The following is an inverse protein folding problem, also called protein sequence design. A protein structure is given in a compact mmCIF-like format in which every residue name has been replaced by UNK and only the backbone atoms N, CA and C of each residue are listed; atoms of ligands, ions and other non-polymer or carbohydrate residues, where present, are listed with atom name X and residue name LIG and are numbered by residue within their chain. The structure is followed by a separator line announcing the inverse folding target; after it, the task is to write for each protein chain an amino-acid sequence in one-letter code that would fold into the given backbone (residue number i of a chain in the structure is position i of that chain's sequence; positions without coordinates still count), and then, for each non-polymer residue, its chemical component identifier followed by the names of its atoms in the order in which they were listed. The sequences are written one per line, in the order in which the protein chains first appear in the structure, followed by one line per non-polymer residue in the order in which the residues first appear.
data_IF_299878740944
#
_entry.id   IF_299878740944
#
_cell.length_a   1.000
_cell.length_b   1.000
_cell.length_c   1.000
_cell.angle_alpha   90.00
_cell.angle_beta   90.00
_cell.angle_gamma   90.00
#
_symmetry.space_group_name_H-M   'P 1'
#
loop_
_entity.id
_entity.type
_entity.pdbx_description
1 polymer ?
#
# COMPACT_ATOMS: atom_id res chain seq x y z
N UNK A 1 18.63 36.86 45.76
CA UNK A 1 18.94 36.27 43.95
C UNK A 1 17.50 35.99 44.36
N UNK A 2 16.24 36.57 43.86
CA UNK A 2 14.62 35.44 43.95
C UNK A 2 15.35 34.52 42.77
N UNK A 3 14.92 33.88 43.32
CA UNK A 3 15.13 32.34 42.30
C UNK A 3 13.37 32.51 41.78
N UNK A 4 13.62 32.67 39.97
CA UNK A 4 12.11 32.83 39.44
C UNK A 4 12.34 31.71 38.99
N UNK A 5 10.99 31.17 39.30
CA UNK A 5 10.40 29.16 39.29
C UNK A 5 10.45 29.85 37.51
N UNK A 6 11.05 27.91 37.05
CA UNK A 6 10.97 27.55 35.97
C UNK A 6 9.66 27.31 34.95
N UNK A 7 10.17 27.54 33.56
CA UNK A 7 8.84 27.54 32.83
C UNK A 7 8.65 25.69 32.80
N UNK A 8 7.40 25.29 32.78
CA UNK A 8 7.15 23.85 32.85
C UNK A 8 6.64 23.74 31.43
N UNK A 9 7.45 22.65 30.88
CA UNK A 9 6.51 21.87 29.55
C UNK A 9 6.19 20.86 29.54
N UNK A 10 5.14 20.44 28.76
CA UNK A 10 4.71 19.04 28.70
C UNK A 10 3.75 18.72 27.41
N UNK A 11 4.84 17.53 26.71
CA UNK A 11 4.29 16.82 25.66
C UNK A 11 3.00 16.18 25.78
N UNK A 12 2.09 16.72 25.03
CA UNK A 12 0.61 15.46 25.11
C UNK A 12 0.33 14.87 24.38
N UNK A 13 0.22 14.96 23.18
CA UNK A 13 0.13 14.19 22.10
C UNK A 13 0.55 14.69 20.47
N UNK A 14 0.78 13.49 19.58
CA UNK A 14 0.91 13.76 18.61
C UNK A 14 0.04 13.20 17.41
N UNK A 15 -0.19 14.55 16.22
CA UNK A 15 -1.19 13.71 15.52
C UNK A 15 -0.47 13.72 13.72
N UNK A 16 -1.05 13.23 12.89
CA UNK A 16 -0.77 13.14 11.61
C UNK A 16 0.49 12.39 11.43
N UNK A 17 1.18 11.57 12.53
CA UNK A 17 2.55 11.25 12.43
C UNK A 17 2.32 9.64 11.17
N UNK A 18 1.79 8.79 11.29
CA UNK A 18 1.24 7.74 10.24
C UNK A 18 1.40 8.56 8.51
N UNK A 19 1.08 10.22 8.49
CA UNK A 19 1.55 9.88 6.75
C UNK A 19 2.75 10.09 7.00
N UNK A 20 3.57 10.48 8.37
CA UNK A 20 5.01 10.37 8.02
C UNK A 20 5.89 9.17 7.29
N UNK A 21 5.24 8.19 8.33
CA UNK A 21 5.63 6.79 7.79
C UNK A 21 4.74 5.57 7.49
N UNK A 22 5.18 4.79 6.60
CA UNK A 22 3.64 3.77 5.78
C UNK A 22 3.97 2.86 6.94
N UNK A 23 4.54 2.66 8.11
CA UNK A 23 4.34 1.53 9.34
C UNK A 23 2.93 2.02 10.08
N UNK A 24 2.47 0.85 9.89
CA UNK A 24 0.88 0.93 10.64
C UNK A 24 1.27 1.11 12.34
N UNK A 25 2.21 0.70 12.59
CA UNK A 25 2.07 1.36 14.27
C UNK A 25 3.57 1.21 14.36
N UNK A 26 4.06 2.35 14.86
CA UNK A 26 5.60 2.49 15.88
C UNK A 26 5.57 3.63 17.22
N UNK A 27 6.72 3.67 17.83
CA UNK A 27 6.51 4.72 18.86
C UNK A 27 6.75 5.94 18.83
N UNK A 28 6.66 7.00 18.86
CA UNK A 28 7.07 7.98 18.94
C UNK A 28 7.91 8.68 20.03
N UNK A 29 9.73 8.58 19.52
CA UNK A 29 10.30 9.38 20.93
C UNK A 29 10.51 10.84 20.56
N UNK A 30 9.58 12.08 21.09
CA UNK A 30 10.00 13.08 21.07
C UNK A 30 10.85 13.82 22.32
N UNK A 31 11.73 14.68 21.41
CA UNK A 31 12.43 15.24 22.25
C UNK A 31 12.70 16.50 22.31
N UNK A 32 12.51 17.47 23.34
CA UNK A 32 12.56 19.35 23.66
C UNK A 32 13.99 19.55 24.00
N UNK A 33 14.42 19.92 22.83
CA UNK A 33 15.57 20.99 23.45
C UNK A 33 15.62 22.33 23.59
N UNK A 34 15.85 23.05 24.59
CA UNK A 34 16.09 24.28 24.85
C UNK A 34 17.49 25.06 24.49
N UNK A 35 17.78 25.86 23.57
CA UNK A 35 19.03 26.68 23.16
C UNK A 35 20.78 25.66 23.52
N UNK A 36 20.35 24.04 22.65
CA UNK A 36 20.96 23.23 22.91
C UNK A 36 21.57 22.13 23.90
N UNK A 37 21.31 23.07 25.93
CA UNK A 37 21.71 22.81 26.50
C UNK A 37 20.84 21.48 27.51
N UNK A 38 19.93 22.06 27.43
CA UNK A 38 18.36 20.98 28.18
C UNK A 38 17.96 20.11 27.17
N UNK A 39 17.80 18.57 27.75
CA UNK A 39 17.09 17.67 26.92
C UNK A 39 16.15 16.63 27.15
N UNK A 40 14.77 16.96 27.15
CA UNK A 40 13.95 15.99 27.87
C UNK A 40 13.63 15.02 26.89
N UNK A 41 13.50 13.85 26.48
CA UNK A 41 12.61 12.59 26.54
C UNK A 41 11.81 11.93 26.83
N UNK A 42 10.61 12.28 25.69
CA UNK A 42 9.75 11.25 26.31
C UNK A 42 9.09 10.51 25.08
N UNK A 43 8.20 8.94 25.37
CA UNK A 43 8.48 8.10 24.17
C UNK A 43 6.71 8.17 24.39
N UNK A 44 6.06 8.47 23.21
CA UNK A 44 4.50 8.41 22.84
C UNK A 44 4.26 7.02 22.76
N UNK A 45 2.77 6.63 22.77
CA UNK A 45 2.02 5.70 22.61
C UNK A 45 2.12 5.54 20.94
N UNK A 46 1.52 4.48 20.29
CA UNK A 46 1.31 4.49 19.01
C UNK A 46 0.70 5.31 18.48
N UNK A 47 -0.50 5.70 19.13
CA UNK A 47 -1.55 6.57 18.49
C UNK A 47 -0.87 8.12 18.84
N UNK A 48 0.19 7.89 19.01
CA UNK A 48 0.55 9.53 19.59
C UNK A 48 0.47 10.30 20.62
N UNK A 49 -0.18 9.17 21.50
CA UNK A 49 -0.52 9.65 22.95
C UNK A 49 0.12 10.16 23.85
N UNK A 50 0.85 10.86 24.85
CA UNK A 50 1.91 10.77 26.06
C UNK A 50 1.00 10.15 27.13
N UNK A 51 1.47 8.90 27.50
CA UNK A 51 1.21 8.30 28.84
C UNK A 51 1.06 9.09 30.10
N UNK A 52 2.44 9.45 30.01
CA UNK A 52 2.49 10.02 31.31
C UNK A 52 2.60 11.98 31.21
N UNK A 53 0.98 12.41 31.18
CA UNK A 53 0.81 13.49 31.15
C UNK A 53 1.29 14.43 32.15
N UNK A 54 1.37 13.54 33.57
CA UNK A 54 2.40 13.90 34.73
C UNK A 54 3.38 14.43 34.45
N UNK A 55 4.39 14.01 33.54
CA UNK A 55 5.66 14.30 33.16
C UNK A 55 5.70 15.78 32.93
N UNK A 56 5.88 16.68 33.63
CA UNK A 56 6.49 18.30 33.46
C UNK A 56 7.70 18.45 33.35
N UNK A 57 8.43 18.74 32.49
CA UNK A 57 9.46 19.21 32.91
C UNK A 57 10.70 20.62 33.07
N UNK A 58 10.75 20.80 33.94
CA UNK A 58 11.64 22.06 34.47
C UNK A 58 12.21 22.53 33.18
N UNK A 59 11.97 23.99 32.49
CA UNK A 59 13.04 24.31 31.25
C UNK A 59 13.62 25.98 32.21
N UNK A 60 14.96 25.81 32.76
CA UNK A 60 15.63 25.93 33.67
C UNK A 60 16.55 27.41 33.11
N UNK A 61 16.56 28.55 33.53
CA UNK A 61 17.66 29.56 32.60
C UNK A 61 16.79 30.08 31.30
N UNK A 62 15.02 29.91 30.95
CA UNK A 62 14.35 30.07 29.74
C UNK A 62 14.09 31.11 29.95
N UNK A 63 14.61 32.21 29.01
CA UNK A 63 14.12 33.43 28.28
C UNK A 63 13.24 33.39 27.03
N UNK A 64 11.96 34.43 27.06
CA UNK A 64 11.75 34.76 25.76
C UNK A 64 11.68 34.35 24.94
N UNK A 65 13.32 34.86 24.56
CA UNK A 65 13.77 34.86 23.23
C UNK A 65 14.65 33.47 23.00
N UNK A 66 14.71 32.68 24.10
CA UNK A 66 15.20 31.29 24.42
C UNK A 66 14.56 30.51 22.94
N UNK A 67 15.62 29.86 21.92
CA UNK A 67 14.54 28.83 21.14
C UNK A 67 14.51 27.36 21.83
N UNK A 68 13.13 27.25 21.60
CA UNK A 68 13.07 25.37 21.57
C UNK A 68 13.05 24.86 20.20
N UNK A 69 13.52 24.07 20.41
CA UNK A 69 13.48 22.87 19.08
C UNK A 69 12.81 21.54 19.38
N UNK A 70 12.41 21.04 18.81
CA UNK A 70 11.54 19.86 19.18
C UNK A 70 11.82 18.96 17.90
N UNK A 71 12.30 17.64 18.01
CA UNK A 71 12.15 16.41 17.21
C UNK A 71 11.56 15.20 17.38
N UNK A 72 10.93 15.03 16.85
CA UNK A 72 10.58 13.46 16.28
C UNK A 72 11.19 12.29 16.01
N UNK A 73 11.64 11.20 16.67
CA UNK A 73 12.28 10.21 15.67
C UNK A 73 11.64 9.13 16.34
N UNK A 74 11.93 8.43 15.18
CA UNK A 74 11.53 6.63 14.83
C UNK A 74 12.83 6.00 16.05
N UNK A 75 12.11 5.12 16.46
CA UNK A 75 13.33 3.11 16.78
C UNK A 75 12.34 2.39 16.08
N UNK A 76 12.81 1.81 15.03
CA UNK A 76 12.68 0.42 14.48
C UNK A 76 12.65 -0.61 15.42
N UNK A 77 11.81 -1.44 16.04
CA UNK A 77 11.84 -2.71 16.67
C UNK A 77 12.53 -3.79 16.57
N UNK A 78 13.02 -3.80 15.80
CA UNK A 78 14.32 -4.65 15.62
C UNK A 78 14.86 -5.34 16.85
N UNK A 79 15.23 -6.74 17.11
CA UNK A 79 15.96 -7.60 18.41
C UNK A 79 17.28 -7.05 18.46
N UNK A 80 18.00 -6.44 17.49
CA UNK A 80 19.47 -6.35 16.93
C UNK A 80 19.68 -4.86 17.91
N UNK A 81 19.93 -5.78 19.03
CA UNK A 81 20.82 -4.09 20.11
C UNK A 81 21.82 -3.05 19.09
N UNK A 82 21.38 -1.58 19.39
CA UNK A 82 22.58 -0.83 18.71
C UNK A 82 21.61 0.10 17.72
N UNK A 83 20.47 -0.04 17.18
CA UNK A 83 19.61 0.53 16.22
C UNK A 83 19.50 2.18 16.86
N UNK A 84 19.89 2.55 15.35
CA UNK A 84 19.63 3.97 15.25
C UNK A 84 18.76 4.64 15.06
N UNK A 85 18.47 5.93 15.82
CA UNK A 85 16.90 6.65 16.05
C UNK A 85 17.23 7.31 14.54
N UNK A 86 15.65 7.69 13.93
CA UNK A 86 15.70 8.11 12.94
C UNK A 86 14.86 9.44 13.04
N UNK A 87 15.42 10.71 12.73
CA UNK A 87 14.95 11.78 12.69
C UNK A 87 13.21 11.83 11.54
N UNK A 88 12.36 12.02 12.32
CA UNK A 88 10.94 11.91 11.26
C UNK A 88 10.41 13.81 11.09
N UNK A 89 10.62 13.96 11.61
CA UNK A 89 10.60 15.92 11.89
C UNK A 89 10.92 15.83 12.52
N UNK A 90 10.98 18.10 12.49
CA UNK A 90 11.11 19.11 13.47
C UNK A 90 10.33 20.18 13.42
N UNK A 91 10.63 20.59 14.72
CA UNK A 91 9.99 22.29 14.79
C UNK A 91 10.97 22.51 15.56
N UNK A 92 11.04 24.08 15.26
CA UNK A 92 11.73 25.37 16.18
C UNK A 92 11.07 26.38 16.48
N UNK A 93 11.34 27.12 17.60
CA UNK A 93 10.12 28.10 17.32
C UNK A 93 10.63 28.94 18.84
N UNK A 94 10.59 30.19 19.08
CA UNK A 94 11.16 31.00 20.64
C UNK A 94 10.20 30.96 21.47
N UNK A 95 10.31 31.10 22.50
CA UNK A 95 9.72 30.33 23.59
C UNK A 95 8.72 31.19 23.95
N UNK A 96 8.73 32.79 23.41
CA UNK A 96 8.12 33.99 23.45
C UNK A 96 7.11 33.76 22.51
N UNK A 97 7.49 33.12 20.67
CA UNK A 97 6.24 32.80 20.17
C UNK A 97 4.83 31.85 20.65
N UNK A 98 5.63 30.57 20.93
CA UNK A 98 5.29 29.80 21.89
C UNK A 98 4.16 30.36 22.65
N UNK A 99 4.56 31.43 23.70
CA UNK A 99 3.72 31.81 24.92
C UNK A 99 2.95 32.69 23.77
N UNK A 100 3.26 33.72 23.22
CA UNK A 100 2.38 35.03 22.13
C UNK A 100 0.66 33.48 21.87
N UNK A 101 1.05 32.50 20.97
CA UNK A 101 -0.14 31.42 20.70
C UNK A 101 -1.08 31.10 21.63
N UNK A 102 -0.24 30.45 22.85
CA UNK A 102 -0.91 30.48 24.07
C UNK A 102 -2.33 30.85 24.67
N UNK A 103 -1.90 32.39 24.10
CA UNK A 103 -2.75 33.38 24.88
C UNK A 103 -4.21 33.00 24.28
N UNK A 104 -4.63 32.50 22.92
CA UNK A 104 -5.40 32.14 22.15
C UNK A 104 -6.30 30.93 22.51
N UNK A 105 -5.26 29.90 22.34
CA UNK A 105 -6.02 28.31 22.79
C UNK A 105 -4.92 27.90 24.23
N UNK A 106 -5.34 27.61 25.01
CA UNK A 106 -4.82 26.08 26.33
C UNK A 106 -3.87 25.24 25.39
N UNK A 107 -4.20 24.54 24.02
CA UNK A 107 -3.63 23.71 23.44
C UNK A 107 -2.39 24.62 22.55
N UNK A 108 -1.32 24.83 22.81
CA UNK A 108 0.01 24.86 21.91
C UNK A 108 0.08 23.78 20.81
N UNK A 109 0.05 24.26 19.75
CA UNK A 109 -0.22 23.31 18.70
C UNK A 109 1.00 23.79 17.70
N UNK A 110 2.55 22.68 17.65
CA UNK A 110 3.53 23.08 16.86
C UNK A 110 3.65 22.15 16.34
N UNK A 111 3.81 22.54 14.23
CA UNK A 111 3.97 22.38 13.17
C UNK A 111 4.61 21.65 13.01
N UNK A 112 5.00 20.14 12.79
CA UNK A 112 6.09 19.64 12.25
C UNK A 112 6.54 19.90 11.09
N UNK A 113 8.03 19.71 10.38
CA UNK A 113 8.47 19.98 9.38
C UNK A 113 9.39 18.72 8.96
N UNK A 114 8.62 17.69 7.88
CA UNK A 114 8.81 16.25 8.26
C UNK A 114 10.38 15.86 6.96
N UNK A 115 10.88 15.22 7.60
CA UNK A 115 12.65 14.96 6.92
C UNK A 115 11.35 13.60 6.05
N UNK A 116 11.90 13.95 4.98
CA UNK A 116 11.78 12.49 3.59
C UNK A 116 12.92 11.59 4.07
N UNK A 117 12.65 10.37 4.47
CA UNK A 117 13.71 9.48 4.23
C UNK A 117 14.94 9.09 3.42
N UNK A 118 14.26 9.61 2.35
CA UNK A 118 15.11 9.32 0.98
C UNK A 118 16.07 10.23 0.70
N UNK A 119 15.51 11.34 1.10
CA UNK A 119 16.61 12.53 0.77
C UNK A 119 16.38 13.01 2.03
N UNK A 120 17.77 13.29 2.74
CA UNK A 120 17.75 13.88 3.92
C UNK A 120 17.92 15.63 3.89
N UNK A 121 17.31 16.07 2.13
CA UNK A 121 17.15 17.13 2.34
C UNK A 121 15.82 17.74 3.07
N UNK A 122 16.02 18.67 4.38
CA UNK A 122 14.67 19.03 4.45
C UNK A 122 13.73 19.63 3.46
N UNK A 123 12.70 19.10 3.58
CA UNK A 123 11.72 19.23 2.09
C UNK A 123 11.17 20.88 2.52
N UNK A 124 12.00 21.16 1.48
CA UNK A 124 11.78 22.91 1.49
C UNK A 124 10.83 23.58 1.30
N UNK A 125 10.53 24.66 2.19
CA UNK A 125 9.84 25.95 2.67
C UNK A 125 8.90 25.86 1.08
N UNK A 126 7.44 25.53 0.95
CA UNK A 126 6.66 26.52 -0.24
C UNK A 126 5.51 25.22 -0.15
N UNK A 127 5.00 24.23 0.71
CA UNK A 127 4.56 23.17 0.46
C UNK A 127 3.70 22.75 2.03
N UNK A 128 2.94 23.02 2.52
CA UNK A 128 2.20 22.37 3.92
C UNK A 128 2.08 20.80 4.07
N UNK A 129 3.74 20.36 4.11
CA UNK A 129 3.47 18.23 3.78
C UNK A 129 2.64 18.02 5.05
N UNK A 130 1.69 17.51 4.56
CA UNK A 130 0.60 16.27 5.73
C UNK A 130 0.65 16.78 6.93
N UNK A 131 0.16 17.59 7.53
CA UNK A 131 -0.73 17.71 8.69
C UNK A 131 -0.33 17.22 10.04
N UNK A 132 1.24 16.70 9.81
CA UNK A 132 2.08 16.48 11.67
C UNK A 132 1.98 17.35 12.19
N UNK A 133 1.13 17.19 13.84
CA UNK A 133 0.95 18.73 14.61
C UNK A 133 1.12 17.63 15.78
N UNK A 134 2.02 18.47 17.06
CA UNK A 134 2.48 17.75 18.57
C UNK A 134 1.78 19.10 19.22
N UNK A 135 0.83 18.80 19.95
CA UNK A 135 0.44 19.05 21.45
C UNK A 135 1.21 19.64 22.11
N UNK A 136 1.27 20.82 22.62
CA UNK A 136 2.21 21.34 23.73
C UNK A 136 1.29 21.65 24.90
N UNK A 137 1.73 21.47 26.26
CA UNK A 137 1.37 22.14 27.21
C UNK A 137 2.70 23.25 27.79
N UNK A 138 2.29 24.68 28.08
CA UNK A 138 3.25 25.39 28.51
C UNK A 138 2.84 26.28 29.32
N UNK A 139 3.53 25.97 30.73
CA UNK A 139 3.17 26.85 32.09
C UNK A 139 4.46 28.00 32.44
N UNK A 140 3.84 28.84 32.47
CA UNK A 140 4.53 30.22 32.80
C UNK A 140 5.11 30.27 33.98
N UNK A 141 6.77 30.87 34.55
CA UNK A 141 6.74 31.21 35.61
C UNK A 141 5.72 31.94 35.99
N UNK A 142 5.47 32.53 37.84
CA UNK A 142 4.48 33.28 38.33
C UNK A 142 4.66 34.47 37.62
N UNK A 143 6.09 34.94 37.78
CA UNK A 143 5.97 36.72 37.66
C UNK A 143 5.60 37.03 35.84
N UNK A 144 5.70 35.83 34.98
CA UNK A 144 5.37 36.61 33.74
C UNK A 144 3.45 36.45 33.80
N UNK A 145 3.56 35.33 34.82
CA UNK A 145 1.79 35.14 34.63
C UNK A 145 1.07 35.89 35.05
N UNK A 146 1.65 36.84 36.08
CA UNK A 146 0.87 37.82 36.45
C UNK A 146 1.12 39.45 35.83
N UNK A 147 1.80 39.15 34.91
CA UNK A 147 1.95 40.79 34.22
C UNK A 147 1.22 40.52 32.88
N UNK A 148 0.57 39.29 32.49
CA UNK A 148 -0.15 39.16 31.09
C UNK A 148 -2.04 39.41 31.71
N UNK A 149 -2.37 39.97 32.04
CA UNK A 149 -3.76 40.66 32.13
C UNK A 149 -4.05 41.07 30.24
N UNK A 150 -4.03 40.51 29.55
CA UNK A 150 -4.12 40.97 28.02
C UNK A 150 -5.55 42.34 28.56
N UNK A 151 -5.04 43.75 28.91
CA UNK A 151 -5.87 44.23 28.15
C UNK A 151 -7.03 44.17 26.76
N UNK A 152 -7.97 43.54 26.61
CA UNK A 152 -8.43 43.66 25.34
C UNK A 152 -8.49 44.85 25.30
N UNK A 153 -7.80 45.13 23.77
CA UNK A 153 -7.67 46.36 22.94
C UNK A 153 -8.89 46.28 21.68
N UNK A 154 -10.06 46.87 22.60
CA UNK A 154 -11.25 46.75 21.76
C UNK A 154 -10.51 47.85 20.29
N UNK A 155 -10.54 47.99 19.17
CA UNK A 155 -10.16 48.97 18.27
C UNK A 155 -9.25 47.93 17.05
N UNK A 156 -9.75 48.07 16.29
CA UNK A 156 -9.11 47.84 14.76
C UNK A 156 -9.68 46.51 13.99
N UNK A 157 -10.52 47.03 12.73
CA UNK A 157 -10.75 46.01 11.73
C UNK A 157 -9.35 46.22 10.60
N UNK A 158 -8.38 44.91 11.32
CA UNK A 158 -7.52 44.78 9.58
C UNK A 158 -7.96 44.02 8.93
N UNK A 159 -8.11 44.98 7.56
CA UNK A 159 -7.96 44.66 6.05
C UNK A 159 -7.09 43.88 6.01
N UNK A 160 -7.00 42.47 5.00
CA UNK A 160 -6.10 41.90 4.73
C UNK A 160 -5.70 42.49 2.99
N UNK A 161 -4.73 42.75 3.01
CA UNK A 161 -3.82 43.74 2.29
C UNK A 161 -3.27 42.95 1.51
N UNK A 162 -3.53 42.21 0.51
CA UNK A 162 -2.99 41.26 -0.71
C UNK A 162 -1.64 42.42 -1.01
N UNK A 163 -0.52 42.40 -1.39
CA UNK A 163 0.22 42.90 -2.12
C UNK A 163 0.23 43.04 -4.07
N UNK A 164 -0.17 43.97 -4.26
CA UNK A 164 -0.08 44.30 -5.91
C UNK A 164 1.18 45.49 -6.07
N UNK A 165 2.12 45.26 -6.94
CA UNK A 165 3.29 45.87 -7.63
C UNK A 165 2.59 46.99 -8.67
N UNK A 166 2.58 48.01 -8.05
CA UNK A 166 2.45 49.13 -8.83
C UNK A 166 3.57 49.57 -9.98
N UNK A 167 3.11 49.80 -11.09
CA UNK A 167 3.78 49.85 -12.37
C UNK A 167 3.50 51.24 -12.55
N UNK A 168 4.40 52.56 -12.51
CA UNK A 168 4.31 53.76 -12.84
C UNK A 168 4.69 53.94 -13.91
N UNK A 169 3.80 55.05 -14.81
CA UNK A 169 3.92 55.58 -15.87
C UNK A 169 4.84 56.64 -16.25
N UNK A 170 6.04 56.67 -17.22
CA UNK A 170 6.42 58.16 -17.39
C UNK A 170 6.19 58.36 -19.14
N UNK A 171 5.34 59.32 -19.60
CA UNK A 171 5.28 59.31 -20.82
C UNK A 171 7.01 60.30 -20.88
N UNK A 172 7.70 60.46 -22.34
CA UNK A 172 8.39 60.85 -22.80
C UNK A 172 8.89 60.50 -24.37
N UNK A 173 9.16 61.61 -24.78
CA UNK A 173 9.46 60.62 -26.25
C UNK A 173 10.60 60.43 -27.23
N UNK A 174 10.55 59.44 -28.24
CA UNK A 174 11.39 59.04 -29.55
C UNK A 174 13.00 59.23 -29.72
N UNK A 175 13.54 58.60 -29.70
CA UNK A 175 14.60 58.89 -30.52
C UNK A 175 15.54 57.37 -30.74
N UNK A 176 15.44 57.45 -32.08
CA UNK A 176 16.12 55.85 -32.60
C UNK A 176 17.51 55.55 -32.54
N UNK A 177 17.82 54.62 -31.96
CA UNK A 177 19.15 54.18 -32.04
C UNK A 177 19.39 52.83 -32.14
N UNK A 178 20.04 52.17 -33.37
CA UNK A 178 20.29 50.77 -33.17
C UNK A 178 21.05 50.22 -32.53
N UNK A 179 20.57 49.11 -31.90
CA UNK A 179 21.67 48.31 -31.30
C UNK A 179 21.64 46.88 -31.75
N UNK A 180 23.12 46.14 -32.04
CA UNK A 180 23.16 45.16 -32.43
C UNK A 180 22.36 43.06 -31.69
N UNK A 181 22.32 42.87 -32.71
CA UNK A 181 21.00 41.38 -31.81
C UNK A 181 22.26 40.80 -30.54
N UNK A 182 21.77 40.03 -29.74
CA UNK A 182 22.23 39.69 -28.79
C UNK A 182 22.79 37.95 -28.64
N UNK A 183 24.03 37.67 -28.51
CA UNK A 183 24.36 36.28 -28.82
C UNK A 183 23.46 34.99 -28.51
N UNK A 184 23.28 34.22 -29.74
CA UNK A 184 22.43 32.77 -29.30
C UNK A 184 23.15 31.96 -28.32
N UNK A 185 21.91 31.56 -27.47
CA UNK A 185 22.52 30.66 -26.61
C UNK A 185 22.78 29.06 -27.22
N UNK A 186 24.34 28.93 -26.28
CA UNK A 186 24.97 27.71 -27.13
C UNK A 186 23.58 26.75 -26.59
N UNK A 187 23.15 25.84 -27.31
CA UNK A 187 22.60 24.53 -27.57
C UNK A 187 23.57 23.07 -26.95
N UNK A 188 22.82 22.70 -25.58
CA UNK A 188 24.14 21.52 -25.08
C UNK A 188 23.84 20.48 -26.68
N UNK A 189 24.97 19.87 -26.68
CA UNK A 189 25.53 19.02 -27.85
C UNK A 189 24.40 17.73 -27.40
N UNK A 190 23.85 17.02 -28.23
CA UNK A 190 23.50 15.33 -27.61
C UNK A 190 24.32 15.21 -28.05
N UNK A 191 25.04 13.86 -27.52
CA UNK A 191 25.48 12.68 -27.72
C UNK A 191 25.14 11.70 -28.51
N UNK A 192 25.57 11.88 -29.78
CA UNK A 192 24.84 10.72 -30.71
C UNK A 192 26.07 9.15 -30.06
N UNK A 193 24.88 8.15 -30.64
CA UNK A 193 25.86 6.72 -31.03
C UNK A 193 26.39 6.74 -32.48
N UNK A 194 27.33 5.74 -32.29
CA UNK A 194 28.01 5.71 -33.84
C UNK A 194 27.35 4.50 -34.05
N UNK A 195 26.74 4.57 -35.23
CA UNK A 195 26.22 3.31 -36.55
C UNK A 195 26.93 3.44 -36.86
N UNK A 196 27.84 2.30 -37.72
CA UNK A 196 28.90 1.94 -38.34
C UNK A 196 30.23 1.43 -38.12
N UNK A 197 30.31 -0.07 -38.50
CA UNK A 197 31.45 -0.91 -38.77
C UNK A 197 31.04 -1.93 -39.56
N UNK A 198 30.57 -1.82 -40.86
CA UNK A 198 31.02 -2.49 -41.63
C UNK A 198 32.53 -3.12 -42.02
N UNK A 199 32.98 -4.27 -42.10
CA UNK A 199 34.29 -4.97 -42.78
C UNK A 199 33.56 -6.25 -42.72
N UNK A 200 33.46 -6.64 -44.12
CA UNK A 200 33.31 -8.11 -44.43
C UNK A 200 34.62 -8.94 -44.56
N UNK A 201 35.02 -9.60 -45.34
CA UNK A 201 34.21 -11.65 -44.97
C UNK A 201 35.61 -12.28 -44.87
N UNK A 202 35.17 -13.43 -43.81
CA UNK A 202 36.15 -14.55 -44.67
C UNK A 202 35.36 -15.73 -44.28
N UNK A 203 35.54 -16.68 -45.08
CA UNK A 203 35.31 -17.68 -45.54
C UNK A 203 36.25 -18.96 -45.19
N UNK A 204 35.16 -20.21 -45.09
CA UNK A 204 36.09 -21.48 -44.66
C UNK A 204 36.68 -21.76 -43.41
N UNK A 205 36.07 -23.17 -43.00
CA UNK A 205 35.72 -24.41 -43.39
C UNK A 205 35.51 -24.94 -42.32
N UNK A 206 34.80 -26.41 -42.27
CA UNK A 206 34.19 -27.02 -42.14
C UNK A 206 35.22 -28.04 -41.02
N UNK A 207 34.96 -28.60 -40.07
CA UNK A 207 35.48 -29.84 -39.51
C UNK A 207 34.72 -30.10 -38.40
N UNK A 208 33.55 -31.53 -38.35
CA UNK A 208 33.62 -32.12 -37.48
C UNK A 208 34.97 -32.82 -36.66
N UNK A 209 35.41 -33.02 -35.42
CA UNK A 209 35.83 -33.93 -35.22
C UNK A 209 35.52 -34.23 -33.77
N UNK A 210 35.34 -35.16 -33.19
CA UNK A 210 35.35 -35.91 -31.74
C UNK A 210 36.69 -36.35 -31.86
N UNK A 211 37.13 -35.56 -30.33
CA UNK A 211 37.75 -36.49 -29.68
C UNK A 211 38.16 -36.34 -27.91
N UNK A 212 38.07 -37.26 -27.22
CA UNK A 212 38.12 -37.46 -25.65
C UNK A 212 39.58 -37.58 -25.81
N UNK A 213 40.56 -37.03 -24.88
CA UNK A 213 41.49 -37.48 -23.64
C UNK A 213 42.54 -36.55 -23.41
N UNK A 214 42.49 -36.71 -21.78
CA UNK A 214 43.55 -36.56 -20.83
C UNK A 214 44.34 -35.61 -20.60
N UNK A 215 44.03 -35.05 -19.31
CA UNK A 215 45.60 -34.99 -18.23
C UNK A 215 46.40 -34.37 -18.75
N UNK A 216 46.80 -32.92 -18.24
CA UNK A 216 48.22 -32.64 -17.74
C UNK A 216 47.65 -31.28 -17.03
N UNK A 217 47.86 -30.87 -15.82
CA UNK A 217 48.62 -30.92 -14.75
C UNK A 217 49.64 -29.42 -14.67
N UNK A 218 48.87 -28.76 -14.06
CA UNK A 218 49.14 -27.27 -13.81
C UNK A 218 48.47 -26.03 -12.56
N UNK A 219 49.05 -25.26 -12.32
CA UNK A 219 49.56 -25.77 -10.37
C UNK A 219 48.40 -24.73 -9.45
N UNK A 220 48.04 -25.80 -8.41
CA UNK A 220 47.51 -24.86 -7.53
C UNK A 220 47.23 -23.33 -6.99
N UNK A 221 46.91 -22.34 -7.21
CA UNK A 221 46.84 -21.21 -5.95
C UNK A 221 45.80 -21.56 -5.66
N UNK A 222 46.10 -21.56 -4.43
CA UNK A 222 44.99 -21.32 -3.62
C UNK A 222 44.65 -19.91 -2.86
N UNK A 223 43.68 -19.47 -3.32
CA UNK A 223 43.20 -17.71 -2.66
C UNK A 223 41.96 -18.19 -1.64
N UNK A 224 42.00 -18.35 -0.92
CA UNK A 224 41.56 -17.87 0.35
C UNK A 224 40.93 -16.57 0.13
N UNK A 225 39.50 -16.79 0.79
CA UNK A 225 38.32 -15.67 1.32
C UNK A 225 37.65 -15.31 -0.25
N UNK A 226 36.42 -15.76 -1.09
CA UNK A 226 35.48 -15.23 -1.68
C UNK A 226 34.16 -16.02 -0.60
N UNK A 227 33.38 -14.97 -0.26
CA UNK A 227 31.99 -15.44 0.83
C UNK A 227 31.01 -15.90 -0.43
N UNK A 228 30.45 -16.84 -0.06
CA UNK A 228 29.74 -17.89 -0.49
C UNK A 228 28.49 -17.09 -1.49
N UNK A 229 28.07 -17.51 -2.30
CA UNK A 229 26.91 -16.54 -3.13
C UNK A 229 25.51 -17.14 -2.24
N UNK A 230 24.94 -16.14 -1.95
CA UNK A 230 23.46 -16.14 -0.89
C UNK A 230 22.51 -16.95 -1.34
N UNK A 231 21.86 -18.28 -0.97
CA UNK A 231 20.85 -19.02 -1.60
C UNK A 231 19.56 -18.05 -2.31
N UNK A 232 19.03 -18.46 -2.83
CA UNK A 232 18.39 -18.10 -3.53
C UNK A 232 16.83 -18.03 -2.58
N UNK A 233 16.65 -16.87 -2.42
CA UNK A 233 15.14 -15.93 -1.92
C UNK A 233 13.95 -17.22 -1.97
N UNK A 234 13.91 -18.04 -1.51
CA UNK A 234 12.98 -18.60 -1.11
C UNK A 234 11.87 -17.82 -0.73
N UNK A 235 10.92 -16.78 -1.75
CA UNK A 235 9.43 -16.58 -2.18
C UNK A 235 8.49 -17.23 -1.60
N UNK A 236 8.20 -17.79 -0.38
CA UNK A 236 7.05 -18.33 0.39
C UNK A 236 5.98 -17.46 -0.28
N UNK A 237 5.10 -18.38 -1.10
CA UNK A 237 3.74 -17.81 -1.72
C UNK A 237 3.07 -18.70 -0.64
N UNK A 238 2.27 -17.67 -0.09
CA UNK A 238 1.33 -18.54 0.90
C UNK A 238 -0.06 -18.52 0.60
N UNK A 239 -0.33 -18.98 -0.52
CA UNK A 239 -1.82 -18.94 -1.93
C UNK A 239 -3.04 -18.86 -0.68
N UNK A 240 -2.67 -18.82 0.62
CA UNK A 240 -4.07 -18.99 1.50
C UNK A 240 -4.65 -17.91 2.01
N UNK A 241 -3.80 -16.45 1.87
CA UNK A 241 -4.12 -15.19 2.68
C UNK A 241 -5.11 -14.71 2.27
N UNK A 242 -5.46 -15.01 1.18
CA UNK A 242 -6.88 -14.83 0.16
C UNK A 242 -8.70 -14.29 0.77
N UNK A 243 -8.60 -15.43 1.89
CA UNK A 243 -10.10 -15.87 1.78
C UNK A 243 -10.21 -16.23 3.73
N UNK A 244 -9.02 -15.20 4.38
CA UNK A 244 -9.06 -15.02 5.86
C UNK A 244 -9.74 -14.17 6.37
N UNK A 245 -10.66 -13.26 6.32
CA UNK A 245 -11.07 -11.94 6.49
C UNK A 245 -10.57 -11.90 8.13
N UNK A 246 -9.89 -10.91 8.50
CA UNK A 246 -9.41 -10.99 9.99
C UNK A 246 -10.38 -11.05 10.93
N UNK A 247 -10.59 -11.94 12.01
CA UNK A 247 -11.91 -12.00 12.84
C UNK A 247 -11.07 -11.68 14.56
N UNK A 248 -10.37 -10.40 14.08
CA UNK A 248 -10.42 -9.80 15.31
C UNK A 248 -11.23 -8.03 15.01
N UNK A 249 -12.09 -7.80 16.11
CA UNK A 249 -12.70 -7.05 16.31
C UNK A 249 -11.96 -5.35 16.26
N UNK A 250 -11.51 -5.24 14.95
CA UNK A 250 -11.00 -3.82 15.53
C UNK A 250 -12.18 -2.71 15.59
N UNK A 251 -12.74 -1.92 17.05
CA UNK A 251 -13.47 -0.85 17.24
C UNK A 251 -12.63 0.09 16.74
N UNK A 252 -12.23 0.42 15.66
CA UNK A 252 -11.71 1.88 15.04
C UNK A 252 -12.87 2.09 14.09
N UNK A 253 -13.66 2.91 15.32
CA UNK A 253 -14.62 3.64 14.43
C UNK A 253 -14.02 4.81 12.90
N UNK A 254 -14.31 4.02 11.92
CA UNK A 254 -13.80 4.37 10.50
C UNK A 254 -14.42 5.18 10.33
N UNK A 255 -14.33 7.02 10.53
CA UNK A 255 -15.95 6.95 9.83
C UNK A 255 -15.88 6.74 8.13
N UNK A 256 -16.72 6.07 7.78
CA UNK A 256 -16.74 6.09 6.28
C UNK A 256 -17.83 6.78 5.45
N UNK A 257 -16.45 7.72 5.02
CA UNK A 257 -17.81 8.76 4.14
C UNK A 257 -18.54 7.85 3.35
N UNK A 258 -20.00 8.31 3.29
CA UNK A 258 -21.14 7.73 2.59
C UNK A 258 -20.57 7.09 1.77
N UNK A 259 -20.71 5.80 1.38
CA UNK A 259 -20.93 4.38 0.33
C UNK A 259 -21.56 5.00 -0.90
N UNK A 260 -21.34 5.73 -2.37
CA UNK A 260 -21.95 5.55 -3.15
C UNK A 260 -22.80 4.37 -3.54
N UNK A 261 -23.91 5.24 -3.70
CA UNK A 261 -24.83 3.58 -4.22
C UNK A 261 -24.26 2.99 -5.53
N UNK A 262 -23.62 2.56 -5.49
CA UNK A 262 -23.23 1.41 -6.18
C UNK A 262 -24.71 0.46 -6.92
N UNK A 263 -24.91 0.62 -8.23
CA UNK A 263 -26.20 -0.73 -8.61
C UNK A 263 -25.84 -1.75 -8.43
N UNK A 264 -26.56 -2.99 -8.47
CA UNK A 264 -26.11 -4.29 -8.54
C UNK A 264 -25.38 -4.64 -9.35
N UNK A 265 -25.15 -4.32 -11.12
CA UNK A 265 -24.67 -4.32 -11.75
C UNK A 265 -23.10 -4.05 -11.50
N UNK A 266 -22.59 -3.00 -11.54
CA UNK A 266 -21.76 -2.35 -10.62
C UNK A 266 -21.03 -2.93 -9.37
N UNK A 267 -22.16 -3.39 -8.70
CA UNK A 267 -21.31 -4.68 -7.29
C UNK A 267 -21.45 -5.10 -7.59
N UNK A 268 -21.90 -6.40 -8.47
CA UNK A 268 -21.55 -7.78 -8.72
C UNK A 268 -20.07 -7.33 -10.20
N UNK A 269 -20.04 -6.47 -11.01
CA UNK A 269 -18.62 -6.41 -11.26
C UNK A 269 -17.16 -5.44 -10.41
N UNK A 270 -17.79 -5.10 -9.62
CA UNK A 270 -16.77 -4.16 -8.22
C UNK A 270 -16.56 -5.72 -7.56
N UNK A 271 -16.97 -6.45 -7.61
CA UNK A 271 -16.44 -7.71 -6.44
C UNK A 271 -15.57 -8.65 -7.63
N UNK A 272 -15.74 -8.80 -9.02
CA UNK A 272 -14.80 -9.67 -9.86
C UNK A 272 -13.48 -8.33 -10.46
N UNK A 273 -13.67 -6.97 -10.39
CA UNK A 273 -13.35 -6.19 -11.29
C UNK A 273 -12.38 -4.84 -10.21
N UNK A 274 -11.52 -4.42 -10.65
CA UNK A 274 -10.97 -2.99 -10.33
C UNK A 274 -11.79 -1.88 -9.96
N UNK A 275 -12.83 -2.24 -10.78
CA UNK A 275 -14.02 -1.19 -10.83
C UNK A 275 -14.18 0.17 -9.61
N UNK A 276 -14.30 -0.54 -8.47
CA UNK A 276 -14.90 -0.12 -7.34
C UNK A 276 -13.51 1.16 -6.83
N UNK A 277 -12.36 0.35 -7.12
CA UNK A 277 -11.12 1.01 -6.66
C UNK A 277 -10.73 2.56 -7.26
N UNK A 278 -10.84 1.83 -8.75
CA UNK A 278 -10.59 3.44 -9.43
C UNK A 278 -11.81 4.59 -9.26
N UNK A 279 -13.18 4.03 -9.15
CA UNK A 279 -14.13 4.63 -8.76
C UNK A 279 -14.01 5.19 -7.28
N UNK A 280 -13.52 4.92 -5.96
CA UNK A 280 -12.82 5.37 -4.86
C UNK A 280 -12.11 6.42 -5.14
N UNK A 281 -10.61 6.18 -5.80
CA UNK A 281 -9.61 6.50 -6.25
C UNK A 281 -9.85 7.95 -6.88
N UNK A 282 -10.45 8.18 -7.85
CA UNK A 282 -11.39 9.19 -8.37
C UNK A 282 -11.75 10.20 -7.56
N UNK A 283 -13.10 9.58 -6.49
CA UNK A 283 -13.50 10.17 -5.94
C UNK A 283 -12.84 10.82 -5.01
N UNK A 284 -11.82 10.27 -4.39
CA UNK A 284 -11.28 11.34 -3.17
C UNK A 284 -9.57 11.87 -4.48
N UNK A 285 -10.22 12.05 -5.93
CA UNK A 285 -9.14 12.90 -6.00
C UNK A 285 -7.40 12.73 -5.79
N UNK A 286 -6.97 11.12 -5.42
CA UNK A 286 -6.09 10.76 -4.86
C UNK A 286 -5.01 9.94 -5.93
N UNK A 287 -3.67 10.84 -6.22
CA UNK A 287 -3.16 9.80 -7.24
C UNK A 287 -2.36 8.96 -6.99
N UNK A 288 -2.32 8.77 -5.77
CA UNK A 288 -1.30 7.91 -5.04
C UNK A 288 -2.19 6.10 -4.81
N UNK A 289 -3.13 6.28 -4.90
CA UNK A 289 -4.32 5.12 -5.07
C UNK A 289 -4.52 4.75 -6.50
N UNK A 290 -4.56 5.33 -7.13
CA UNK A 290 -4.63 4.95 -8.80
C UNK A 290 -2.95 4.23 -8.71
N UNK A 291 -1.97 5.03 -8.55
CA UNK A 291 -1.01 4.57 -8.80
C UNK A 291 -0.80 3.11 -8.25
N UNK A 292 -0.82 2.98 -7.08
CA UNK A 292 -1.23 1.45 -6.14
C UNK A 292 -2.30 0.37 -7.79
N UNK A 293 -3.23 0.56 -7.75
CA UNK A 293 -3.84 0.55 -8.64
C UNK A 293 -3.22 -0.60 -9.93
N UNK A 294 -2.57 0.98 -10.44
CA UNK A 294 -1.80 0.66 -11.78
C UNK A 294 -0.43 -0.39 -11.40
N UNK A 295 0.34 -0.38 -10.57
CA UNK A 295 1.32 -1.33 -10.72
C UNK A 295 1.03 -2.56 -10.27
N UNK A 296 -0.51 -2.76 -9.24
CA UNK A 296 -0.97 -4.26 -8.92
C UNK A 296 -1.47 -5.34 -10.68
N UNK A 297 -2.28 -3.67 -11.33
CA UNK A 297 -2.92 -4.46 -12.70
C UNK A 297 -1.56 -4.97 -13.36
N UNK A 298 -0.35 -4.04 -13.70
CA UNK A 298 0.67 -4.50 -14.62
C UNK A 298 1.52 -5.93 -13.92
N UNK A 299 1.40 -5.99 -12.55
CA UNK A 299 1.44 -7.31 -11.67
C UNK A 299 0.21 -8.61 -11.91
N UNK A 300 -0.51 -8.06 -12.13
CA UNK A 300 -1.32 -8.97 -12.42
C UNK A 300 -1.72 -9.62 -13.67
N UNK A 301 -1.28 -8.72 -14.83
CA UNK A 301 -1.33 -9.07 -16.51
C UNK A 301 0.16 -10.11 -16.64
N UNK A 302 1.72 -9.34 -15.88
CA UNK A 302 2.73 -10.29 -15.96
C UNK A 302 2.77 -11.67 -15.47
N UNK A 303 2.12 -12.09 -14.78
CA UNK A 303 1.63 -12.95 -13.82
C UNK A 303 0.58 -13.79 -14.71
N UNK A 304 -0.60 -13.55 -15.45
CA UNK A 304 -1.55 -14.04 -16.07
C UNK A 304 -0.49 -14.69 -17.61
N UNK A 305 0.00 -13.70 -17.58
CA UNK A 305 1.14 -14.03 -19.33
C UNK A 305 1.96 -15.02 -18.63
N UNK A 306 2.85 -15.03 -17.77
CA UNK A 306 3.88 -16.14 -17.96
C UNK A 306 2.77 -17.54 -17.55
N UNK A 307 1.60 -17.34 -17.10
CA UNK A 307 0.82 -18.63 -16.76
C UNK A 307 0.35 -18.94 -17.99
N UNK A 308 -0.27 -18.46 -18.70
CA UNK A 308 -0.49 -18.21 -20.04
C UNK A 308 0.43 -18.83 -21.26
N UNK A 309 1.45 -18.40 -20.98
CA UNK A 309 2.63 -19.12 -21.61
C UNK A 309 3.00 -20.49 -21.33
N UNK A 310 3.32 -20.85 -20.04
CA UNK A 310 3.19 -21.79 -19.52
C UNK A 310 1.86 -22.84 -20.23
N UNK A 311 0.84 -22.59 -20.29
CA UNK A 311 -0.27 -23.51 -20.46
C UNK A 311 -0.21 -23.77 -22.27
N UNK A 312 0.12 -22.44 -22.78
CA UNK A 312 0.46 -23.03 -24.11
C UNK A 312 1.47 -23.96 -24.42
N UNK A 313 2.66 -23.91 -23.50
CA UNK A 313 3.83 -25.02 -24.10
C UNK A 313 3.36 -26.18 -23.70
N UNK A 314 2.38 -26.33 -22.57
CA UNK A 314 1.89 -27.78 -22.25
C UNK A 314 0.54 -28.13 -23.29
N UNK A 315 0.18 -27.54 -24.07
CA UNK A 315 -1.22 -27.58 -25.17
C UNK A 315 -0.25 -27.61 -26.60
N UNK A 316 0.96 -27.43 -26.73
CA UNK A 316 2.08 -27.51 -28.08
C UNK A 316 2.61 -29.08 -27.51
N UNK A 317 3.05 -29.41 -26.76
CA UNK A 317 3.57 -30.76 -26.28
C UNK A 317 2.73 -31.59 -26.64
N UNK A 318 1.13 -31.58 -25.86
CA UNK A 318 0.48 -32.30 -26.15
C UNK A 318 0.09 -32.92 -27.93
N UNK A 319 -0.06 -31.20 -28.40
CA UNK A 319 -0.18 -31.48 -30.36
C UNK A 319 0.83 -32.02 -30.62
N UNK A 320 2.29 -32.36 -30.09
CA UNK A 320 3.44 -33.02 -30.70
C UNK A 320 3.47 -34.34 -30.43
N UNK A 321 2.62 -35.01 -29.29
CA UNK A 321 2.26 -36.44 -29.50
C UNK A 321 1.82 -36.86 -30.64
N UNK A 322 2.36 -38.27 -31.39
CA UNK A 322 1.71 -38.87 -32.57
C UNK A 322 1.07 -39.33 -32.02
N UNK A 323 -0.04 -39.59 -32.99
CA UNK A 323 -1.65 -39.94 -33.24
C UNK A 323 -1.50 -41.71 -32.43
N UNK A 324 -0.58 -42.09 -32.68
CA UNK A 324 -0.60 -43.73 -32.38
C UNK A 324 0.50 -43.72 -30.95
N UNK A 325 -0.02 -42.51 -29.74
CA UNK A 325 0.22 -42.81 -28.73
C UNK A 325 -0.20 -43.51 -27.90
N UNK A 326 0.17 -44.21 -26.87
CA UNK A 326 -0.54 -44.97 -25.89
C UNK A 326 -2.17 -44.81 -25.21
N UNK A 327 -2.24 -43.59 -25.68
CA UNK A 327 -3.56 -42.61 -24.98
C UNK A 327 -4.63 -42.39 -26.33
N UNK A 328 -5.74 -43.20 -26.24
CA UNK A 328 -6.95 -42.98 -27.68
C UNK A 328 -7.32 -41.71 -27.05
N UNK A 329 -7.42 -40.91 -27.72
CA UNK A 329 -7.60 -39.15 -27.71
C UNK A 329 -9.26 -39.14 -28.33
N UNK A 330 -10.03 -39.17 -27.40
CA UNK A 330 -11.19 -39.53 -27.56
C UNK A 330 -11.84 -37.99 -28.79
N UNK A 331 -12.34 -37.55 -29.00
CA UNK A 331 -13.63 -36.58 -29.88
C UNK A 331 -13.27 -35.09 -28.38
N UNK A 332 -14.27 -35.53 -27.48
CA UNK A 332 -13.97 -34.36 -26.67
C UNK A 332 -12.75 -33.86 -25.59
N UNK A 333 -11.77 -35.03 -25.60
CA UNK A 333 -10.75 -34.46 -25.33
C UNK A 333 -9.74 -33.76 -26.58
N UNK A 334 -9.89 -33.64 -27.86
CA UNK A 334 -9.60 -32.98 -29.02
C UNK A 334 -10.55 -31.34 -28.63
N UNK A 335 -11.90 -31.48 -27.88
CA UNK A 335 -12.09 -29.76 -28.38
C UNK A 335 -11.80 -29.02 -27.13
N UNK A 336 -11.36 -30.46 -26.09
CA UNK A 336 -11.01 -29.45 -24.86
C UNK A 336 -9.46 -29.05 -25.18
N UNK A 337 -8.33 -29.52 -25.42
CA UNK A 337 -7.18 -29.26 -25.34
C UNK A 337 -7.20 -27.72 -26.73
N UNK A 338 -8.03 -28.05 -27.78
CA UNK A 338 -8.39 -27.07 -29.18
C UNK A 338 -8.97 -25.55 -28.04
N UNK A 339 -9.78 -25.59 -27.32
CA UNK A 339 -10.17 -24.63 -26.45
C UNK A 339 -9.26 -24.20 -25.74
N UNK A 340 -8.57 -24.61 -24.84
CA UNK A 340 -7.30 -24.43 -24.02
C UNK A 340 -6.26 -23.73 -24.85
N UNK A 341 -6.25 -24.38 -25.75
CA UNK A 341 -4.67 -23.55 -26.77
C UNK A 341 -5.23 -21.93 -27.00
N UNK A 342 -6.48 -21.79 -27.97
CA UNK A 342 -6.97 -20.82 -28.52
C UNK A 342 -7.30 -19.71 -27.04
N UNK A 343 -8.21 -20.16 -26.11
CA UNK A 343 -8.07 -19.32 -24.90
C UNK A 343 -6.16 -18.80 -24.23
N UNK A 344 -5.76 -19.71 -24.18
CA UNK A 344 -4.41 -19.52 -24.11
C UNK A 344 -3.66 -18.66 -25.10
N UNK A 345 -3.51 -18.79 -26.08
CA UNK A 345 -2.92 -17.78 -27.34
C UNK A 345 -3.72 -16.63 -27.11
N UNK A 346 -4.92 -16.24 -27.40
CA UNK A 346 -5.83 -15.52 -27.00
C UNK A 346 -5.41 -14.59 -25.67
N UNK A 347 -5.43 -15.19 -24.69
CA UNK A 347 -4.87 -14.65 -23.38
C UNK A 347 -3.60 -14.00 -23.31
N UNK A 348 -2.49 -14.50 -23.90
CA UNK A 348 -1.28 -14.16 -24.00
C UNK A 348 -1.14 -12.92 -24.69
N UNK A 349 -2.13 -12.88 -26.03
CA UNK A 349 -2.14 -11.30 -27.14
C UNK A 349 -2.79 -10.35 -25.95
N UNK A 350 -3.89 -10.42 -25.19
CA UNK A 350 -4.62 -9.61 -24.91
C UNK A 350 -3.42 -9.27 -23.36
N UNK A 351 -2.70 -10.10 -22.62
CA UNK A 351 -1.81 -9.60 -21.82
C UNK A 351 -0.44 -8.68 -22.19
N UNK A 352 0.09 -9.34 -23.66
CA UNK A 352 1.13 -8.75 -24.06
C UNK A 352 0.43 -7.40 -24.59
N UNK A 353 -0.73 -7.51 -25.39
CA UNK A 353 -1.04 -5.73 -25.78
C UNK A 353 -1.35 -4.64 -24.45
N UNK A 354 -2.16 -5.42 -23.29
CA UNK A 354 -1.84 -4.38 -21.87
C UNK A 354 -0.28 -3.82 -21.73
N UNK A 355 0.39 -5.01 -21.49
CA UNK A 355 1.62 -4.49 -21.00
C UNK A 355 2.51 -3.59 -21.93
N UNK A 356 2.49 -3.89 -23.30
CA UNK A 356 3.24 -2.76 -24.31
C UNK A 356 2.43 -1.65 -24.40
N UNK A 357 0.93 -1.51 -23.96
CA UNK A 357 0.53 -0.11 -24.27
C UNK A 357 0.32 0.57 -23.19
N UNK A 358 0.62 -0.13 -21.71
CA UNK A 358 0.54 0.46 -20.61
C UNK A 358 2.19 0.52 -19.84
N UNK A 359 3.16 -0.19 -20.16
CA UNK A 359 4.20 -0.44 -19.73
C UNK A 359 5.30 1.62 -19.80
N UNK A 360 4.45 1.68 -20.85
CA UNK A 360 5.55 3.13 -20.87
C UNK A 360 4.66 4.25 -20.51
N UNK A 361 3.43 3.76 -20.31
CA UNK A 361 2.58 5.12 -20.04
C UNK A 361 2.83 5.71 -18.34
N UNK A 362 2.46 7.16 -18.43
CA UNK A 362 2.68 7.70 -16.97
C UNK A 362 1.90 7.57 -16.61
N UNK A 363 1.69 8.18 -15.26
CA UNK A 363 0.37 8.01 -14.28
C UNK A 363 -0.58 8.28 -14.56
N UNK A 364 -1.09 9.81 -15.33
CA UNK A 364 -2.07 10.72 -15.74
C UNK A 364 -2.57 9.96 -17.49
N UNK A 365 -1.08 9.72 -17.52
CA UNK A 365 -1.81 8.58 -19.23
C UNK A 365 -2.94 7.70 -19.24
N UNK A 366 -2.47 6.77 -17.87
CA UNK A 366 -3.08 5.66 -17.60
C UNK A 366 -4.24 6.10 -17.11
N UNK A 367 -4.64 7.09 -16.32
CA UNK A 367 -5.50 7.58 -15.80
C UNK A 367 -6.81 8.17 -17.15
N UNK A 368 -6.29 8.59 -18.18
CA UNK A 368 -6.96 8.96 -19.26
C UNK A 368 -7.55 8.24 -19.75
N UNK A 369 -6.52 7.15 -20.22
CA UNK A 369 -6.63 6.09 -21.07
C UNK A 369 -7.62 4.96 -20.61
N UNK A 370 -7.73 4.98 -19.24
CA UNK A 370 -8.65 4.02 -18.74
C UNK A 370 -9.99 4.47 -18.41
N UNK A 371 -10.11 5.85 -18.66
CA UNK A 371 -11.65 6.26 -18.72
C UNK A 371 -12.60 5.64 -20.27
N UNK A 372 -13.85 5.60 -19.67
CA UNK A 372 -14.25 4.94 -21.10
C UNK A 372 -15.14 6.08 -22.04
N UNK A 373 -14.95 5.74 -23.25
CA UNK A 373 -15.44 7.07 -23.84
C UNK A 373 -16.97 6.96 -24.43
N UNK A 374 -17.56 5.73 -23.95
CA UNK A 374 -19.18 6.03 -23.91
C UNK A 374 -19.99 6.82 -22.70
N UNK A 375 -19.27 7.24 -21.72
CA UNK A 375 -19.42 8.12 -21.06
C UNK A 375 -19.98 8.96 -21.01
N UNK A 376 -20.75 9.90 -20.90
CA UNK A 376 -21.00 11.13 -21.03
C UNK A 376 -20.29 12.11 -19.90
N UNK A 377 -21.09 13.34 -18.85
CA UNK A 377 -20.78 13.70 -18.52
C UNK A 377 -20.04 13.18 -16.91
N UNK A 378 -20.18 11.75 -16.56
CA UNK A 378 -19.58 10.99 -15.77
C UNK A 378 -18.70 9.99 -16.31
N UNK A 379 -17.55 10.28 -15.79
CA UNK A 379 -16.29 9.73 -16.22
C UNK A 379 -16.62 8.19 -15.34
N UNK A 380 -16.69 7.20 -16.83
CA UNK A 380 -16.43 5.93 -15.78
C UNK A 380 -15.33 4.78 -16.32
N UNK A 381 -15.21 3.89 -15.40
CA UNK A 381 -14.21 2.74 -16.03
C UNK A 381 -14.17 1.53 -16.16
N UNK A 382 -15.76 1.67 -16.57
CA UNK A 382 -16.54 0.28 -16.47
C UNK A 382 -16.02 -0.58 -17.46
N UNK A 383 -15.61 -0.58 -19.01
CA UNK A 383 -15.07 -1.11 -19.88
C UNK A 383 -13.63 -1.49 -19.55
N UNK A 384 -13.12 -0.36 -18.88
CA UNK A 384 -11.68 -0.42 -18.92
C UNK A 384 -11.27 -1.83 -17.91
N UNK A 385 -12.48 -1.44 -16.65
CA UNK A 385 -12.39 -2.59 -15.00
C UNK A 385 -12.31 -4.14 -16.16
N UNK A 386 -13.48 -4.21 -16.85
CA UNK A 386 -13.96 -5.48 -17.11
C UNK A 386 -12.63 -5.64 -18.20
N UNK A 387 -12.28 -5.00 -19.35
CA UNK A 387 -11.19 -5.88 -20.18
C UNK A 387 -10.14 -5.97 -19.69
N UNK A 388 -9.58 -5.27 -18.49
CA UNK A 388 -8.28 -5.41 -17.55
C UNK A 388 -8.15 -6.51 -17.44
N UNK A 389 -9.43 -7.58 -17.04
CA UNK A 389 -9.72 -9.05 -16.65
C UNK A 389 -9.93 -10.16 -17.30
N UNK A 390 -9.88 -9.27 -18.81
CA UNK A 390 -10.27 -10.60 -19.96
C UNK A 390 -8.80 -11.51 -19.79
N UNK A 391 -7.32 -11.21 -19.47
CA UNK A 391 -6.21 -12.36 -19.62
C UNK A 391 -6.36 -13.28 -18.24
N UNK A 392 -6.79 -13.02 -17.35
CA UNK A 392 -7.13 -13.68 -16.31
C UNK A 392 -8.26 -14.81 -16.24
N UNK A 393 -9.63 -14.16 -17.33
CA UNK A 393 -10.86 -14.83 -17.22
C UNK A 393 -9.99 -16.09 -18.70
N UNK A 394 -9.27 -15.49 -19.79
CA UNK A 394 -8.75 -16.54 -20.94
C UNK A 394 -7.89 -17.57 -20.30
N UNK A 395 -7.11 -17.44 -18.89
CA UNK A 395 -6.22 -17.95 -18.16
C UNK A 395 -7.12 -18.83 -17.25
N UNK A 396 -8.15 -18.93 -16.99
CA UNK A 396 -9.27 -19.59 -16.35
C UNK A 396 -9.94 -20.50 -17.15
N UNK A 397 -10.58 -20.41 -18.00
CA UNK A 397 -11.03 -21.01 -19.07
C UNK A 397 -10.08 -22.19 -19.63
N UNK A 398 -8.41 -21.66 -19.93
CA UNK A 398 -7.46 -22.44 -20.23
C UNK A 398 -7.33 -23.32 -19.67
N UNK A 399 -7.09 -23.13 -18.41
CA UNK A 399 -7.19 -23.74 -16.97
C UNK A 399 -7.49 -25.01 -16.50
N UNK A 400 -9.05 -24.89 -16.94
CA UNK A 400 -10.20 -25.92 -16.70
C UNK A 400 -10.33 -26.76 -17.97
N UNK A 401 -9.68 -26.03 -19.01
CA UNK A 401 -10.41 -26.50 -20.41
C UNK A 401 -8.98 -27.99 -20.53
N UNK A 402 -8.01 -27.48 -20.24
CA UNK A 402 -6.48 -27.85 -19.88
C UNK A 402 -6.76 -29.02 -18.75
N UNK A 403 -7.33 -29.21 -17.81
CA UNK A 403 -8.11 -29.93 -16.60
C UNK A 403 -9.06 -30.49 -16.97
N UNK A 404 -10.21 -30.36 -18.16
CA UNK A 404 -10.73 -31.30 -18.49
C UNK A 404 -10.40 -32.38 -19.47
N UNK A 405 -9.31 -31.85 -20.23
CA UNK A 405 -8.35 -32.48 -20.76
C UNK A 405 -7.83 -33.93 -20.51
N UNK A 406 -7.15 -33.17 -19.46
CA UNK A 406 -6.21 -34.59 -18.24
C UNK A 406 -7.30 -35.50 -17.76
N UNK A 407 -8.91 -34.97 -17.59
CA UNK A 407 -9.38 -35.76 -16.68
C UNK A 407 -9.92 -36.88 -17.63
N UNK A 408 -10.45 -36.38 -18.91
CA UNK A 408 -10.80 -37.56 -19.75
C UNK A 408 -9.79 -38.16 -20.39
N UNK A 409 -8.37 -37.83 -20.65
CA UNK A 409 -7.60 -38.86 -20.66
C UNK A 409 -7.21 -39.91 -20.22
N UNK A 410 -6.98 -39.22 -18.91
CA UNK A 410 -6.91 -40.11 -17.36
C UNK A 410 -8.36 -41.16 -17.32
N UNK A 411 -9.52 -40.40 -17.32
CA UNK A 411 -10.64 -41.36 -17.57
C UNK A 411 -10.34 -42.44 -18.69
N UNK A 412 -10.25 -42.48 -19.53
CA UNK A 412 -9.97 -43.30 -20.79
C UNK A 412 -8.69 -44.12 -20.65
N UNK A 413 -7.95 -44.08 -19.86
CA UNK A 413 -6.73 -45.02 -19.41
C UNK A 413 -7.25 -45.31 -18.13
N UNK A 414 -7.98 -45.14 -17.34
CA UNK A 414 -8.39 -46.09 -15.98
C UNK A 414 -9.21 -45.17 -15.11
N UNK A 415 -10.27 -45.91 -15.59
CA UNK A 415 -11.49 -45.03 -15.26
C UNK A 415 -12.06 -45.27 -13.64
N UNK A 416 -11.49 -46.51 -13.29
CA UNK A 416 -11.24 -46.71 -11.64
C UNK A 416 -10.95 -46.30 -11.17
N UNK A 417 -9.87 -46.09 -11.34
CA UNK A 417 -8.33 -45.27 -10.58
C UNK A 417 -9.19 -43.55 -10.34
N UNK A 418 -9.41 -42.99 -11.38
CA UNK A 418 -9.72 -41.89 -11.15
C UNK A 418 -11.06 -41.74 -10.38
N UNK A 419 -11.68 -41.99 -10.63
CA UNK A 419 -12.92 -42.24 -9.86
C UNK A 419 -12.75 -42.43 -8.31
N UNK A 420 -12.21 -43.07 -7.64
CA UNK A 420 -11.47 -43.54 -6.46
C UNK A 420 -10.90 -42.07 -6.16
N UNK A 421 -9.79 -41.71 -6.78
CA UNK A 421 -9.11 -40.83 -6.86
C UNK A 421 -9.59 -39.30 -6.54
N UNK A 422 -10.65 -39.00 -7.39
CA UNK A 422 -11.43 -37.90 -7.19
C UNK A 422 -12.36 -38.03 -5.74
N UNK A 423 -12.79 -39.49 -5.79
CA UNK A 423 -13.35 -39.63 -3.99
C UNK A 423 -12.73 -38.83 -3.44
N UNK A 424 -11.69 -39.51 -3.19
CA UNK A 424 -10.52 -39.71 -2.00
C UNK A 424 -10.16 -37.92 -1.58
N UNK A 425 -10.18 -37.26 -2.68
CA UNK A 425 -9.52 -35.81 -2.87
C UNK A 425 -10.78 -35.36 -2.60
N UNK A 426 -12.44 -35.48 -2.86
CA UNK A 426 -13.17 -34.34 -2.70
C UNK A 426 -13.27 -34.80 -1.25
N UNK A 427 -13.58 -36.18 -0.59
CA UNK A 427 -13.51 -36.40 0.62
C UNK A 427 -12.33 -35.56 1.89
N UNK A 428 -11.10 -35.24 1.56
CA UNK A 428 -10.21 -34.61 1.92
C UNK A 428 -10.42 -33.26 1.68
N UNK A 429 -10.68 -32.69 0.79
CA UNK A 429 -11.16 -31.43 0.52
C UNK A 429 -12.84 -30.96 1.69
N UNK A 430 -13.50 -31.58 1.22
CA UNK A 430 -14.72 -31.85 1.90
C UNK A 430 -14.63 -32.05 3.59
N UNK A 431 -13.95 -32.37 3.73
CA UNK A 431 -13.64 -33.01 5.51
C UNK A 431 -13.95 -31.57 6.58
N UNK A 432 -13.66 -30.91 6.20
CA UNK A 432 -13.68 -29.46 6.92
C UNK A 432 -14.93 -29.21 6.43
N UNK A 433 -15.60 -29.29 5.85
CA UNK A 433 -17.36 -28.96 5.83
C UNK A 433 -18.12 -30.11 6.56
N UNK A 434 -17.02 -31.61 6.88
CA UNK A 434 -17.91 -32.60 7.36
C UNK A 434 -17.95 -32.21 8.81
N UNK A 435 -16.66 -32.02 8.88
CA UNK A 435 -16.65 -31.96 10.80
C UNK A 435 -17.08 -30.57 11.22
N UNK A 436 -17.89 -29.24 10.47
CA UNK A 436 -18.18 -28.22 10.59
C UNK A 436 -19.73 -28.71 10.79
N UNK A 437 -20.32 -29.24 9.31
CA UNK A 437 -21.73 -29.87 9.77
C UNK A 437 -22.19 -30.40 10.83
N UNK A 438 -21.17 -31.78 10.97
CA UNK A 438 -21.69 -32.67 12.45
C UNK A 438 -21.41 -31.63 13.07
N UNK A 439 -20.78 -30.90 14.15
CA UNK A 439 -20.79 -29.89 14.91
C UNK A 439 -21.85 -29.28 15.11
N UNK A 440 -22.33 -28.48 13.85
CA UNK A 440 -23.12 -27.98 13.95
C UNK A 440 -24.58 -28.68 14.27
N UNK A 441 -24.88 -29.90 13.36
CA UNK A 441 -25.82 -30.95 13.79
C UNK A 441 -25.87 -31.09 15.29
N UNK A 442 -24.58 -31.38 15.68
CA UNK A 442 -24.85 -31.64 17.34
C UNK A 442 -24.87 -30.91 18.16
N UNK A 443 -24.58 -29.49 17.67
CA UNK A 443 -24.97 -28.30 18.20
C UNK A 443 -26.74 -28.03 18.31
N UNK A 444 -27.02 -28.15 17.26
CA UNK A 444 -28.19 -28.04 16.87
C UNK A 444 -29.08 -29.59 17.95
N UNK A 445 -29.42 -30.64 17.72
CA UNK A 445 -29.14 -31.05 18.65
C UNK A 445 -29.41 -31.18 19.84
N UNK A 446 -28.66 -30.88 20.55
CA UNK A 446 -28.33 -30.04 21.90
C UNK A 446 -28.82 -29.21 22.41
N UNK A 447 -29.59 -28.49 21.32
CA UNK A 447 -30.36 -27.26 21.52
C UNK A 447 -31.72 -27.09 21.65
N UNK A 448 -32.11 -28.18 20.80
CA UNK A 448 -33.58 -29.40 20.72
C UNK A 448 -33.89 -30.07 22.13
N UNK A 449 -32.76 -30.90 22.29
CA UNK A 449 -33.16 -31.74 23.47
C UNK A 449 -32.82 -30.44 24.78
N UNK A 450 -32.45 -29.59 25.10
CA UNK A 450 -32.59 -28.47 26.28
C UNK A 450 -33.90 -27.75 25.89
N UNK A 451 -34.57 -27.78 24.74
CA UNK A 451 -35.79 -26.80 24.60
C UNK A 451 -36.94 -28.23 25.16
N UNK A 452 -36.77 -29.50 24.72
CA UNK A 452 -37.41 -30.51 25.33
C UNK A 452 -37.76 -30.53 26.98
N UNK A 453 -36.16 -30.70 27.30
CA UNK A 453 -36.15 -30.56 28.85
C UNK A 453 -37.07 -29.73 29.27
N UNK A 454 -36.79 -28.13 28.95
CA UNK A 454 -37.41 -26.98 29.23
C UNK A 454 -38.75 -27.17 29.17
N UNK A 455 -39.32 -27.87 27.91
CA UNK A 455 -40.75 -28.12 28.04
C UNK A 455 -41.52 -29.22 29.33
N UNK A 456 -40.94 -30.04 29.14
CA UNK A 456 -41.29 -31.33 29.64
C UNK A 456 -40.92 -30.56 31.82
N UNK A 457 -39.97 -29.56 32.12
CA UNK A 457 -39.43 -29.52 33.05
C UNK A 457 -41.19 -28.34 33.77
N UNK A 458 -41.76 -27.74 32.81
CA UNK A 458 -42.72 -26.51 32.91
C UNK A 458 -44.36 -27.51 32.96
N UNK A 459 -44.06 -28.39 32.30
CA UNK A 459 -45.27 -30.02 32.68
C UNK A 459 -45.64 -30.15 33.85
N UNK A 460 -44.53 -30.14 35.24
CA UNK A 460 -44.41 -30.61 36.08
C UNK A 460 -44.76 -29.50 37.26
N UNK A 461 -44.73 -28.01 37.05
CA UNK A 461 -45.34 -27.91 37.70
C UNK A 461 -46.89 -28.07 38.27
N UNK A 462 -47.03 -28.16 39.38
CA UNK A 462 -48.37 -29.04 40.04
C UNK A 462 -49.32 -27.21 39.81
N UNK A 463 -50.46 -27.57 39.34
CA UNK A 463 -51.38 -26.50 39.34
C UNK A 463 -51.50 -25.86 40.60
N UNK A 464 -50.96 -24.79 40.92
CA UNK A 464 -50.61 -23.34 42.52
C UNK A 464 -52.22 -23.72 42.79
N UNK A 465 -52.50 -24.19 43.55
CA UNK A 465 -54.04 -24.45 44.00
C UNK A 465 -54.08 -23.23 44.48
N UNK A 466 -55.00 -22.71 43.89
CA UNK A 466 -55.93 -21.05 44.56
C UNK A 466 -55.97 -21.35 45.83
N UNK A 467 -55.38 -20.87 46.74
CA UNK A 467 -55.34 -21.26 48.27
C UNK A 467 -55.84 -19.75 48.71
N UNK A 468 -56.80 -20.04 49.05
CA UNK A 468 -57.82 -18.98 49.40
C UNK A 468 -57.24 -17.57 50.32
N UNK A 469 -57.14 -16.50 49.96
CA UNK A 469 -57.50 -15.36 50.65
C UNK A 469 -59.20 -14.73 50.67
N UNK A 470 -59.84 -15.70 51.93
CA UNK A 470 -60.81 -15.19 52.57
C UNK A 470 -60.18 -13.88 53.60
N UNK A 471 -60.63 -13.02 53.47
CA UNK A 471 -60.91 -12.21 54.86
C UNK A 471 -61.01 -10.43 53.98
#
# INVERSE_FOLDING_TARGET
MDEQAPWTCTVVRAHGLHLMRRERSWRPIVTVELDKLQLHETVLGCDGQNINLKDSFPLRDASLTSLVEVKVFHRSQSKKKGKKRNLVGSASCSLGEMWGKYGQDPKLELRLQCQNPANRSVASRGRPQNGALLHLRLRPPASIASRSTPIPSEDGYCSSSSSSSSASETLGPHSVTEYPPPPIRRRRRVRGYCVNSDDEPQSYSESEDDETKAVLGGPSWVDEDDPAPQSPIKISFNPVGWIFPSVLPQYTERIYPPEFELNLLERAISTFTVYKELKRAQCRQCDDEFKEIYFRLQQEWTYAAGILVALAAVDAAVFSMSPDSIFAINRFSRGAIAASSISSGLGVACAAWFLVRYAWADLHTFIARARDIVSGDTPSYFFFALSARIPAVLMLTSAISLMLFLAFVAFSAWPMAVIVGCFVVGLLMGLQFLVFSVLWVAKGVRRLFRFLVRLVARGTEPPESDEKIQH
#
